data_IF_574792419562
#
_entry.id   IF_574792419562
#
_cell.length_a   1.000
_cell.length_b   1.000
_cell.length_c   1.000
_cell.angle_alpha   90.00
_cell.angle_beta   90.00
_cell.angle_gamma   90.00
#
_symmetry.space_group_name_H-M   'P 1'
#
loop_
_entity.id
_entity.type
_entity.pdbx_description
1 polymer ?
#
# COMPACT_ATOMS: atom_id res chain seq x y z
N UNK A 1 -49.63 64.33 15.01
CA UNK A 1 -49.94 64.38 14.50
C UNK A 1 -47.85 64.31 14.28
N UNK A 2 -47.02 64.77 15.12
CA UNK A 2 -45.72 64.83 15.74
C UNK A 2 -45.46 63.79 16.53
N UNK A 3 -46.60 62.86 17.45
CA UNK A 3 -46.27 62.11 18.22
C UNK A 3 -46.28 60.48 17.49
N UNK A 4 -47.55 60.52 16.14
CA UNK A 4 -47.59 59.36 15.43
C UNK A 4 -46.31 59.46 14.62
N UNK A 5 -45.62 60.39 14.08
CA UNK A 5 -44.31 60.26 13.25
C UNK A 5 -43.32 59.75 14.46
N UNK A 6 -43.30 60.11 15.43
CA UNK A 6 -42.01 59.66 16.35
C UNK A 6 -42.46 57.54 16.65
N UNK A 7 -43.72 57.23 16.95
CA UNK A 7 -44.59 56.19 16.57
C UNK A 7 -43.65 54.99 16.10
N UNK A 8 -44.22 55.98 14.33
CA UNK A 8 -43.59 54.60 13.43
C UNK A 8 -42.24 54.95 13.10
N UNK A 9 -41.80 55.70 13.48
CA UNK A 9 -40.16 55.76 13.41
C UNK A 9 -39.15 54.72 14.40
N UNK A 10 -39.89 54.61 15.94
CA UNK A 10 -39.25 53.96 17.04
C UNK A 10 -39.79 52.22 16.34
N UNK A 11 -41.00 52.00 15.77
CA UNK A 11 -41.47 50.50 15.41
C UNK A 11 -40.44 50.53 14.17
N UNK A 12 -40.20 51.32 13.20
CA UNK A 12 -38.91 50.81 11.93
C UNK A 12 -37.57 50.58 12.65
N UNK A 13 -37.61 51.33 13.93
CA UNK A 13 -35.89 50.96 14.21
C UNK A 13 -36.07 49.91 14.79
N UNK A 14 -36.66 49.34 15.85
CA UNK A 14 -37.18 47.92 16.15
C UNK A 14 -37.39 46.81 15.09
N UNK A 15 -37.85 47.22 14.10
CA UNK A 15 -37.55 46.15 12.70
C UNK A 15 -36.56 46.08 12.28
N UNK A 16 -36.37 47.03 12.06
CA UNK A 16 -34.34 47.34 11.39
C UNK A 16 -33.38 46.61 12.17
N UNK A 17 -33.64 46.45 14.13
CA UNK A 17 -32.75 45.88 14.67
C UNK A 17 -33.18 44.49 14.65
N UNK A 18 -34.53 44.01 14.26
CA UNK A 18 -34.86 42.33 14.32
C UNK A 18 -34.83 41.65 12.80
N UNK A 19 -34.05 42.60 11.96
CA UNK A 19 -33.54 41.79 10.47
C UNK A 19 -32.20 41.43 10.68
N UNK A 20 -31.05 41.67 11.80
CA UNK A 20 -29.85 41.46 11.74
C UNK A 20 -29.61 40.04 12.35
N UNK A 21 -29.96 39.07 12.12
CA UNK A 21 -29.86 38.14 12.75
C UNK A 21 -28.73 37.50 11.52
N UNK A 22 -27.39 37.09 12.21
CA UNK A 22 -26.30 36.82 11.47
C UNK A 22 -26.39 35.32 12.04
N UNK A 23 -27.01 34.82 10.95
CA UNK A 23 -26.53 33.18 10.98
C UNK A 23 -25.01 32.74 11.39
N UNK A 24 -25.10 31.96 12.17
CA UNK A 24 -23.59 31.61 12.55
C UNK A 24 -24.12 30.05 12.57
N UNK A 25 -23.09 29.85 11.42
CA UNK A 25 -22.17 28.83 11.21
C UNK A 25 -21.78 27.59 12.32
N UNK A 26 -22.19 27.27 13.23
CA UNK A 26 -21.43 26.49 13.83
C UNK A 26 -21.15 25.58 13.06
N UNK A 27 -19.57 25.64 12.65
CA UNK A 27 -18.46 24.77 12.40
C UNK A 27 -18.62 23.23 13.16
N UNK A 28 -18.78 22.26 12.58
CA UNK A 28 -18.83 21.04 13.27
C UNK A 28 -17.72 20.38 13.85
N UNK A 29 -17.50 19.87 15.11
CA UNK A 29 -16.37 20.05 15.71
C UNK A 29 -16.27 18.10 16.54
N UNK A 30 -15.45 17.87 15.57
CA UNK A 30 -15.23 15.98 15.83
C UNK A 30 -15.05 15.80 17.36
N UNK A 31 -15.81 14.84 17.11
CA UNK A 31 -15.92 14.78 18.78
C UNK A 31 -14.75 13.17 18.88
N UNK A 32 -13.72 14.02 20.05
CA UNK A 32 -12.39 13.52 20.28
C UNK A 32 -12.28 11.71 20.83
N UNK A 33 -13.89 11.40 21.51
CA UNK A 33 -14.02 10.65 21.87
C UNK A 33 -13.91 9.23 20.93
N UNK A 34 -14.62 9.58 19.96
CA UNK A 34 -15.21 9.07 18.84
C UNK A 34 -14.14 8.30 18.25
N UNK A 35 -14.26 6.89 17.28
CA UNK A 35 -13.34 6.22 16.88
C UNK A 35 -14.18 6.22 15.51
N UNK A 36 -13.11 5.59 14.30
CA UNK A 36 -13.32 5.49 12.94
C UNK A 36 -12.94 3.72 12.47
N UNK A 37 -13.58 4.06 11.54
CA UNK A 37 -12.95 2.45 10.77
C UNK A 37 -11.69 3.27 9.20
N UNK A 38 -10.73 2.16 9.04
CA UNK A 38 -10.19 2.50 7.93
C UNK A 38 -9.74 1.31 7.32
N UNK A 39 -10.48 1.39 6.00
CA UNK A 39 -10.26 0.12 5.38
C UNK A 39 -9.67 0.63 4.03
N UNK A 40 -9.03 -0.85 3.33
CA UNK A 40 -8.47 -0.53 1.93
C UNK A 40 -8.39 -1.74 1.13
N UNK A 41 -8.65 -1.72 0.31
CA UNK A 41 -9.22 -2.82 -1.28
C UNK A 41 -7.83 -2.78 -1.64
N UNK A 42 -7.08 -3.74 -2.23
CA UNK A 42 -6.01 -4.48 -2.80
C UNK A 42 -6.90 -4.97 -3.82
N UNK A 43 -6.64 -3.76 -5.20
CA UNK A 43 -7.15 -4.42 -6.30
C UNK A 43 -6.05 -4.34 -7.47
N UNK A 44 -6.02 -4.75 -8.27
CA UNK A 44 -5.63 -4.92 -9.72
C UNK A 44 -6.35 -5.58 -11.01
N UNK A 45 -6.33 -4.68 -12.19
CA UNK A 45 -6.78 -5.14 -13.06
C UNK A 45 -8.39 -4.97 -12.51
N UNK A 46 -8.86 -4.72 -12.01
CA UNK A 46 -10.45 -4.92 -11.45
C UNK A 46 -10.89 -5.97 -10.63
N UNK A 47 -9.81 -6.82 -10.61
CA UNK A 47 -9.75 -7.82 -9.79
C UNK A 47 -8.86 -7.84 -8.00
N UNK A 48 -9.64 -8.44 -7.17
CA UNK A 48 -9.33 -8.53 -5.73
C UNK A 48 -8.09 -9.38 -5.42
N UNK A 49 -6.86 -8.63 -5.28
CA UNK A 49 -5.81 -9.65 -4.61
C UNK A 49 -5.68 -9.59 -3.30
N UNK A 50 -5.64 -10.87 -2.68
CA UNK A 50 -5.29 -11.70 -1.58
C UNK A 50 -4.67 -11.82 -1.06
N UNK A 51 -3.51 -11.55 0.47
CA UNK A 51 -2.76 -12.26 0.82
C UNK A 51 -1.82 -10.76 1.09
N UNK A 52 -0.28 -10.57 2.50
CA UNK A 52 -0.06 -9.83 2.63
C UNK A 52 -0.76 -9.13 3.75
N UNK A 53 0.34 -8.03 4.62
CA UNK A 53 -0.33 -7.48 5.40
C UNK A 53 -0.20 -5.57 5.69
N UNK A 54 -0.75 -5.16 6.25
CA UNK A 54 -0.51 -3.97 6.23
C UNK A 54 -0.41 -3.38 7.55
N UNK A 55 0.26 -2.31 8.01
CA UNK A 55 0.58 -1.72 8.97
C UNK A 55 -0.40 -0.10 9.30
N UNK A 56 -0.94 0.01 10.11
CA UNK A 56 -1.06 1.96 10.71
C UNK A 56 -0.07 2.23 11.55
N UNK A 57 0.17 3.16 11.39
CA UNK A 57 0.93 3.52 12.60
C UNK A 57 0.63 5.20 13.09
N UNK A 58 0.40 5.62 14.27
CA UNK A 58 -0.40 6.23 14.88
C UNK A 58 0.95 8.18 14.56
N UNK A 59 1.14 8.80 13.82
CA UNK A 59 2.15 9.48 13.59
C UNK A 59 1.84 10.88 14.18
N UNK A 60 0.56 10.87 14.10
CA UNK A 60 0.20 12.55 14.52
C UNK A 60 -0.91 12.84 15.65
N UNK A 61 -1.37 13.94 16.38
CA UNK A 61 -2.99 14.06 17.17
C UNK A 61 -2.82 15.20 16.28
N UNK A 62 -4.56 15.33 16.63
CA UNK A 62 -5.29 16.18 16.18
C UNK A 62 -5.63 17.47 16.65
N UNK A 63 -5.04 18.58 16.35
CA UNK A 63 -5.00 19.52 17.48
C UNK A 63 -6.13 20.89 16.43
N UNK A 64 -6.73 21.68 17.13
CA UNK A 64 -7.73 22.47 16.58
C UNK A 64 -6.99 24.18 16.41
N UNK A 65 -6.84 24.70 15.54
CA UNK A 65 -6.38 26.24 15.04
C UNK A 65 -7.70 26.70 14.49
N UNK A 66 -8.40 28.01 15.79
CA UNK A 66 -9.55 28.53 15.59
C UNK A 66 -10.80 27.73 15.59
N UNK A 67 -10.91 26.45 15.18
CA UNK A 67 -12.39 25.68 15.30
C UNK A 67 -11.48 24.89 14.10
N UNK A 68 -10.56 24.81 13.47
CA UNK A 68 -9.99 24.03 12.11
C UNK A 68 -9.59 23.12 12.74
N UNK A 69 -9.42 21.82 11.99
CA UNK A 69 -8.67 20.37 12.50
C UNK A 69 -7.54 20.58 11.34
N UNK A 70 -6.34 20.29 12.42
CA UNK A 70 -4.64 20.36 11.96
C UNK A 70 -4.38 18.58 12.45
N UNK A 71 -3.06 18.69 12.07
CA UNK A 71 -2.17 17.43 12.28
C UNK A 71 -0.78 17.54 12.97
N UNK A 72 -0.56 17.71 14.57
CA UNK A 72 0.97 17.51 14.42
C UNK A 72 1.45 16.42 14.65
N UNK A 73 2.62 16.70 14.58
CA UNK A 73 3.41 15.13 14.47
C UNK A 73 3.84 14.46 16.05
N UNK A 74 2.81 13.27 16.71
CA UNK A 74 3.15 13.38 18.28
C UNK A 74 4.51 13.04 18.77
N UNK A 75 4.49 12.42 19.57
CA UNK A 75 5.93 12.34 20.59
C UNK A 75 6.63 11.40 20.32
N UNK A 76 6.77 10.54 19.62
CA UNK A 76 7.06 9.33 18.92
C UNK A 76 7.85 9.71 17.25
N UNK A 77 7.05 10.66 16.68
CA UNK A 77 7.67 10.86 15.52
C UNK A 77 8.04 12.59 15.40
N UNK A 78 8.07 13.04 16.48
CA UNK A 78 8.25 14.72 16.61
C UNK A 78 9.48 14.99 16.21
N UNK A 79 10.65 13.87 16.11
CA UNK A 79 12.09 14.11 16.16
C UNK A 79 12.08 13.90 14.61
N UNK A 80 11.21 13.44 14.16
CA UNK A 80 11.54 13.18 12.24
C UNK A 80 11.65 14.39 11.49
N UNK A 81 11.36 15.19 11.94
CA UNK A 81 11.84 16.67 11.19
C UNK A 81 10.50 16.56 10.02
N UNK A 82 9.91 16.05 9.60
CA UNK A 82 8.52 16.07 8.81
C UNK A 82 7.95 17.10 8.94
N UNK A 83 7.45 17.52 7.67
CA UNK A 83 6.70 18.98 7.48
C UNK A 83 5.13 17.91 7.17
N UNK A 84 3.97 18.29 7.94
CA UNK A 84 2.78 18.16 8.16
C UNK A 84 1.66 18.85 7.12
N UNK A 85 2.45 19.97 6.25
CA UNK A 85 1.56 20.82 5.50
C UNK A 85 1.54 20.63 4.32
N UNK A 86 1.88 19.66 3.58
CA UNK A 86 0.83 18.62 2.61
C UNK A 86 0.75 16.83 2.88
N UNK A 87 -0.34 16.86 3.47
CA UNK A 87 -0.71 15.47 3.26
C UNK A 87 -0.83 13.96 2.42
N UNK A 88 -0.88 15.02 1.14
CA UNK A 88 -0.72 14.11 -0.28
C UNK A 88 0.56 14.02 -0.58
N UNK A 89 1.81 14.47 0.35
CA UNK A 89 2.93 14.28 -0.44
C UNK A 89 3.45 12.93 -0.24
N UNK A 90 4.05 12.25 -0.99
CA UNK A 90 4.74 10.94 -1.04
C UNK A 90 5.94 10.64 -0.15
N UNK A 91 6.71 12.05 -0.14
CA UNK A 91 7.91 11.82 0.59
C UNK A 91 8.09 12.22 1.67
N UNK A 92 6.54 13.11 2.31
CA UNK A 92 6.40 13.35 3.60
C UNK A 92 5.79 11.73 4.73
N UNK A 93 4.82 11.10 3.72
CA UNK A 93 4.55 9.47 3.74
C UNK A 93 5.93 8.55 3.80
N UNK A 94 6.78 8.22 2.64
CA UNK A 94 7.74 7.59 2.93
C UNK A 94 8.59 8.01 4.29
N UNK A 95 8.81 9.11 4.13
CA UNK A 95 9.63 9.30 5.16
C UNK A 95 9.09 9.07 7.06
N UNK A 96 8.00 9.38 6.79
CA UNK A 96 8.10 8.92 8.08
C UNK A 96 7.43 7.22 8.28
N UNK A 97 7.06 6.70 6.81
CA UNK A 97 7.03 5.11 6.92
C UNK A 97 8.45 4.90 7.73
N UNK A 98 9.46 5.36 6.69
CA UNK A 98 11.08 5.06 7.17
C UNK A 98 11.35 5.39 8.69
N UNK A 99 10.56 6.45 8.85
CA UNK A 99 11.23 6.32 10.61
C UNK A 99 10.19 5.93 11.80
N UNK A 100 9.07 5.20 11.58
CA UNK A 100 8.31 4.27 12.53
C UNK A 100 9.11 3.32 12.07
N UNK A 101 9.67 2.56 11.22
CA UNK A 101 10.55 1.65 10.82
C UNK A 101 11.47 1.52 11.63
N UNK A 102 12.08 2.70 11.46
CA UNK A 102 13.48 2.56 11.96
C UNK A 102 13.98 2.48 13.97
N UNK A 103 12.31 3.15 13.84
CA UNK A 103 12.45 3.19 15.52
C UNK A 103 11.50 2.47 16.45
N UNK A 104 11.54 1.43 15.72
CA UNK A 104 10.19 0.53 16.43
C UNK A 104 9.14 1.28 16.84
N UNK A 105 8.49 2.06 15.87
CA UNK A 105 6.71 2.63 16.61
C UNK A 105 6.26 1.48 16.55
N UNK A 106 5.37 1.90 17.84
CA UNK A 106 3.88 0.29 17.79
C UNK A 106 3.40 1.13 16.75
N UNK A 107 3.27 0.09 15.79
CA UNK A 107 1.78 0.05 14.85
C UNK A 107 0.83 -0.99 15.36
N UNK A 108 -0.61 -1.04 14.39
CA UNK A 108 -1.61 -1.79 14.08
C UNK A 108 -1.35 -2.73 13.03
N UNK A 109 -1.16 -4.18 12.85
CA UNK A 109 -1.13 -5.09 12.16
C UNK A 109 -2.43 -5.31 11.81
N UNK A 110 -2.95 -5.94 10.40
CA UNK A 110 -3.90 -6.69 9.48
C UNK A 110 -3.34 -7.41 8.39
N UNK A 111 -3.86 -8.57 8.18
CA UNK A 111 -3.83 -9.32 7.09
C UNK A 111 -4.74 -8.95 6.40
N UNK A 112 -4.66 -9.14 4.84
CA UNK A 112 -5.17 -8.72 3.66
C UNK A 112 -5.97 -10.12 3.50
N UNK A 113 -7.84 -9.97 4.10
CA UNK A 113 -8.44 -11.33 4.07
C UNK A 113 -8.53 -11.65 2.14
N UNK A 114 -9.33 -12.69 2.16
CA UNK A 114 -9.66 -13.13 0.81
C UNK A 114 -10.49 -12.26 -0.21
N UNK A 115 -11.04 -11.37 0.34
CA UNK A 115 -11.77 -10.45 -0.26
C UNK A 115 -10.66 -9.03 -0.87
N UNK A 116 -9.84 -9.14 -0.30
CA UNK A 116 -8.67 -8.23 -0.82
C UNK A 116 -9.13 -6.64 0.28
N UNK A 117 -9.54 -7.00 1.31
CA UNK A 117 -9.74 -5.90 2.10
C UNK A 117 -8.46 -6.13 3.18
N UNK A 118 -8.67 -5.24 3.53
CA UNK A 118 -7.62 -4.89 4.64
C UNK A 118 -8.55 -4.19 5.52
N UNK A 119 -9.09 -3.98 6.97
CA UNK A 119 -9.62 -3.57 8.01
C UNK A 119 -9.40 -2.95 9.13
N UNK A 120 -9.05 -1.73 9.90
CA UNK A 120 -8.78 -1.49 10.95
C UNK A 120 -9.82 -0.83 11.84
N UNK A 121 -10.86 -1.28 12.99
CA UNK A 121 -11.38 -1.21 13.36
C UNK A 121 -11.01 -0.26 14.53
N UNK A 122 -11.84 0.40 15.17
CA UNK A 122 -12.10 1.22 16.39
C UNK A 122 -10.60 2.20 16.52
N UNK A 123 -10.07 2.89 15.11
CA UNK A 123 -9.31 4.29 15.33
C UNK A 123 -9.69 5.09 15.65
N UNK A 124 -8.68 5.49 16.64
CA UNK A 124 -8.66 6.88 17.06
C UNK A 124 -8.54 8.32 16.18
N UNK A 125 -8.68 8.90 16.65
CA UNK A 125 -8.51 10.57 16.15
C UNK A 125 -6.93 10.98 15.83
N UNK A 126 -6.73 10.97 14.70
CA UNK A 126 -5.11 11.27 14.65
C UNK A 126 -4.92 11.56 13.06
N UNK A 127 -3.29 11.62 12.80
CA UNK A 127 -2.77 11.63 11.70
C UNK A 127 -2.01 9.87 11.33
N UNK A 128 -2.32 8.91 10.57
CA UNK A 128 -1.69 7.82 10.53
C UNK A 128 -0.64 7.50 9.05
N UNK A 129 0.10 7.04 9.27
CA UNK A 129 0.71 6.34 7.75
C UNK A 129 0.32 4.79 7.92
N UNK A 130 0.58 4.63 6.39
CA UNK A 130 0.10 3.19 6.20
C UNK A 130 1.30 2.36 5.78
N UNK A 131 1.64 1.20 6.18
CA UNK A 131 2.90 0.64 5.31
C UNK A 131 2.24 -0.42 5.16
N UNK A 132 2.91 -1.33 3.84
CA UNK A 132 2.75 -2.52 3.53
C UNK A 132 4.33 -3.05 3.82
N UNK A 133 3.89 -3.88 5.30
CA UNK A 133 5.14 -4.65 5.17
C UNK A 133 5.61 -5.61 4.51
N UNK A 134 4.42 -6.98 4.29
CA UNK A 134 4.71 -7.89 3.15
C UNK A 134 3.58 -7.82 2.49
N UNK A 135 3.81 -7.64 0.86
CA UNK A 135 2.96 -7.72 -0.27
C UNK A 135 2.51 -9.07 -0.67
N UNK A 136 1.33 -9.38 -1.43
CA UNK A 136 0.55 -10.45 -2.04
C UNK A 136 1.86 -10.92 -3.02
N UNK A 137 1.91 -12.10 -2.67
CA UNK A 137 2.88 -12.87 -3.63
C UNK A 137 2.58 -12.79 -5.14
N UNK A 138 3.57 -12.25 -5.80
CA UNK A 138 3.70 -11.79 -7.53
C UNK A 138 3.30 -10.29 -7.43
N UNK A 139 3.29 -9.56 -6.29
CA UNK A 139 3.42 -8.23 -6.30
C UNK A 139 4.04 -7.52 -5.89
N UNK A 140 4.22 -5.64 -6.31
CA UNK A 140 5.11 -5.20 -5.15
C UNK A 140 4.20 -4.78 -4.17
N UNK A 141 5.61 -4.18 -2.83
CA UNK A 141 4.80 -3.41 -2.05
C UNK A 141 3.93 -2.05 -2.56
N UNK A 142 2.90 -1.94 -2.13
CA UNK A 142 2.54 -0.41 -2.16
C UNK A 142 2.73 0.49 -1.43
N UNK A 143 3.33 1.94 -2.07
CA UNK A 143 3.94 3.12 -1.52
C UNK A 143 3.46 3.33 -0.20
N UNK A 144 4.03 3.93 0.80
CA UNK A 144 3.17 4.30 2.03
C UNK A 144 2.28 5.64 1.82
N UNK A 145 1.55 5.68 2.50
CA UNK A 145 0.65 6.97 2.24
C UNK A 145 -0.18 7.54 3.97
N UNK A 146 -0.54 8.69 3.92
CA UNK A 146 -1.01 9.37 5.07
C UNK A 146 -2.56 9.27 5.01
N UNK A 147 -3.21 9.06 6.06
CA UNK A 147 -4.87 9.12 6.57
C UNK A 147 -4.85 10.06 7.78
N UNK A 148 -5.98 10.71 7.24
CA UNK A 148 -6.10 11.38 8.84
C UNK A 148 -7.68 10.88 9.47
N UNK A 149 -7.68 10.97 10.32
CA UNK A 149 -9.23 10.09 11.09
C UNK A 149 -9.67 11.59 12.33
N UNK A 150 -10.91 11.78 11.75
CA UNK A 150 -11.64 11.70 10.75
C UNK A 150 -11.07 12.59 9.52
N UNK A 151 -11.53 12.06 8.53
CA UNK A 151 -11.24 13.42 6.85
C UNK A 151 -12.15 14.18 6.78
N UNK A 152 -12.00 15.40 6.06
CA UNK A 152 -13.03 16.37 6.01
C UNK A 152 -13.63 16.00 4.38
N UNK A 153 -14.40 15.65 4.20
CA UNK A 153 -15.02 16.00 3.00
C UNK A 153 -16.47 16.69 2.48
N UNK A 154 -16.47 17.46 1.48
CA UNK A 154 -17.50 18.01 1.62
C UNK A 154 -18.11 19.20 3.07
N UNK A 155 -17.69 18.98 3.75
CA UNK A 155 -17.45 20.02 5.32
C UNK A 155 -17.79 18.98 6.20
N UNK A 156 -17.98 17.93 5.84
CA UNK A 156 -18.59 17.04 7.11
C UNK A 156 -17.14 15.84 7.31
N UNK A 157 -17.18 15.18 8.10
CA UNK A 157 -16.19 14.73 9.08
C UNK A 157 -16.75 13.21 8.78
N UNK A 158 -15.79 12.67 8.12
CA UNK A 158 -16.02 11.10 7.34
C UNK A 158 -14.94 9.83 8.32
N UNK A 159 -15.72 9.35 8.74
CA UNK A 159 -15.26 8.26 10.19
C UNK A 159 -14.94 6.93 9.54
N UNK A 160 -15.40 6.40 8.35
CA UNK A 160 -15.62 5.13 7.89
C UNK A 160 -14.77 5.70 6.86
N UNK A 161 -13.41 5.34 6.38
CA UNK A 161 -13.09 6.20 5.57
C UNK A 161 -12.33 4.61 4.20
N UNK A 162 -12.38 4.84 3.17
CA UNK A 162 -12.04 3.95 2.70
C UNK A 162 -10.79 4.68 1.75
N UNK A 163 -9.91 3.95 2.05
CA UNK A 163 -8.37 4.40 1.15
C UNK A 163 -7.83 4.04 0.27
N UNK A 164 -8.61 3.15 0.00
CA UNK A 164 -8.63 1.99 -1.79
C UNK A 164 -7.89 2.75 -2.82
N UNK A 165 -9.18 3.93 -2.92
CA UNK A 165 -7.69 5.19 -4.12
C UNK A 165 -7.12 5.65 -4.36
N UNK A 166 -6.12 5.65 -2.97
CA UNK A 166 -4.95 5.77 -2.81
C UNK A 166 -3.70 4.86 -3.32
N UNK A 167 -4.05 3.68 -3.27
CA UNK A 167 -3.50 2.03 -3.84
C UNK A 167 -3.20 2.27 -5.35
N UNK A 168 -1.85 2.02 -5.38
CA UNK A 168 -1.41 1.32 -7.12
C UNK A 168 -1.07 0.30 -6.75
N UNK A 169 -1.24 -1.14 -7.26
CA UNK A 169 -0.72 -2.49 -6.88
C UNK A 169 0.06 -2.61 -8.69
N UNK A 170 1.45 -2.98 -8.28
CA UNK A 170 2.15 -3.65 -9.47
C UNK A 170 2.35 -4.81 -9.41
N UNK A 171 2.01 -5.56 -10.93
CA UNK A 171 2.89 -7.17 -10.70
C UNK A 171 4.55 -7.14 -11.02
N UNK A 172 4.84 -8.13 -9.99
CA UNK A 172 6.07 -8.58 -10.59
C UNK A 172 6.24 -9.38 -12.02
N UNK A 173 7.15 -9.32 -12.71
CA UNK A 173 7.71 -9.94 -13.82
C UNK A 173 7.92 -11.19 -13.84
N UNK A 174 6.84 -12.04 -14.16
CA UNK A 174 6.79 -13.13 -14.52
C UNK A 174 8.29 -13.92 -15.12
N UNK A 175 9.50 -14.42 -14.61
CA UNK A 175 10.66 -14.71 -15.23
C UNK A 175 9.88 -15.83 -16.12
N UNK A 176 10.19 -16.10 -17.29
CA UNK A 176 9.81 -17.56 -17.86
C UNK A 176 11.05 -18.20 -17.29
N UNK A 177 10.38 -19.72 -17.16
CA UNK A 177 11.13 -20.63 -17.34
C UNK A 177 12.34 -20.87 -17.70
N UNK A 178 13.79 -20.46 -17.97
CA UNK A 178 14.81 -20.70 -18.17
C UNK A 178 14.29 -22.35 -18.79
N UNK A 179 14.16 -22.25 -19.92
CA UNK A 179 14.43 -23.66 -20.49
C UNK A 179 15.87 -24.15 -20.27
N UNK A 180 15.94 -24.98 -19.20
CA UNK A 180 17.07 -26.03 -18.83
C UNK A 180 17.26 -26.35 -20.70
N UNK A 181 18.26 -26.00 -21.22
CA UNK A 181 18.41 -26.87 -22.75
C UNK A 181 18.55 -28.13 -21.82
N UNK A 182 18.09 -29.34 -22.33
CA UNK A 182 18.32 -30.62 -22.13
C UNK A 182 19.74 -30.68 -22.53
N UNK A 183 20.55 -31.48 -21.63
CA UNK A 183 21.32 -32.12 -21.92
C UNK A 183 21.87 -32.51 -23.40
N UNK A 184 22.67 -32.20 -24.02
CA UNK A 184 22.31 -32.77 -25.43
C UNK A 184 22.78 -34.24 -25.68
N UNK A 185 21.37 -34.75 -25.57
CA UNK A 185 21.41 -36.77 -25.96
C UNK A 185 22.94 -37.16 -26.49
N UNK A 186 23.85 -37.39 -25.97
CA UNK A 186 25.52 -37.65 -26.17
C UNK A 186 24.87 -38.66 -27.64
N UNK A 187 25.31 -37.46 -29.07
CA UNK A 187 25.52 -38.42 -29.52
C UNK A 187 26.57 -39.40 -29.69
N UNK A 188 25.98 -41.15 -30.24
CA UNK A 188 27.50 -42.07 -29.75
C UNK A 188 28.49 -42.00 -31.06
N UNK A 189 29.56 -41.47 -30.31
CA UNK A 189 30.96 -41.12 -30.71
C UNK A 189 31.08 -42.71 -30.83
N UNK A 190 30.50 -42.90 -32.47
CA UNK A 190 31.48 -43.61 -33.16
C UNK A 190 33.37 -43.84 -32.77
N UNK A 191 33.60 -44.92 -31.94
CA UNK A 191 34.99 -45.04 -32.17
C UNK A 191 35.86 -45.32 -33.16
N UNK A 192 35.92 -44.97 -34.33
CA UNK A 192 36.69 -45.06 -35.30
C UNK A 192 37.99 -45.20 -34.87
N UNK A 193 38.75 -45.47 -34.25
CA UNK A 193 40.26 -45.97 -33.59
C UNK A 193 40.15 -47.11 -32.96
N UNK A 194 40.04 -48.24 -32.98
CA UNK A 194 40.34 -49.52 -32.35
C UNK A 194 40.40 -51.27 -32.84
N UNK A 195 39.98 -51.41 -34.30
CA UNK A 195 39.91 -52.41 -35.08
C UNK A 195 41.49 -52.14 -35.81
N UNK A 196 42.51 -52.03 -35.27
CA UNK A 196 43.46 -51.77 -36.83
C UNK A 196 44.50 -53.04 -35.88
N UNK A 197 43.86 -54.23 -34.72
CA UNK A 197 44.82 -55.00 -34.72
C UNK A 197 44.27 -56.58 -34.34
N UNK A 198 42.81 -56.88 -34.93
CA UNK A 198 42.45 -58.29 -34.62
C UNK A 198 42.20 -58.77 -35.93
N UNK A 199 42.62 -57.94 -37.32
CA UNK A 199 42.10 -58.47 -38.53
C UNK A 199 43.46 -59.66 -38.63
N UNK A 200 44.73 -59.71 -38.41
CA UNK A 200 45.91 -60.17 -38.63
C UNK A 200 45.94 -61.80 -38.49
N UNK A 201 45.61 -62.30 -37.44
CA UNK A 201 45.09 -63.48 -36.44
C UNK A 201 44.77 -64.79 -37.30
N UNK A 202 42.89 -64.20 -37.84
CA UNK A 202 42.50 -65.38 -38.51
C UNK A 202 42.87 -65.90 -39.82
N UNK A 203 43.60 -65.16 -40.82
CA UNK A 203 44.04 -65.45 -42.04
C UNK A 203 45.06 -66.58 -41.87
N UNK A 204 46.06 -66.74 -40.83
CA UNK A 204 47.26 -67.18 -40.97
C UNK A 204 47.08 -68.89 -40.18
N UNK A 205 45.91 -69.04 -39.84
CA UNK A 205 45.36 -70.55 -39.18
C UNK A 205 44.74 -71.41 -40.57
N UNK A 206 44.18 -70.53 -41.48
CA UNK A 206 43.76 -71.12 -42.08
C UNK A 206 44.39 -71.11 -43.42
N UNK A 207 45.77 -70.89 -43.69
CA UNK A 207 46.66 -71.39 -44.68
C UNK A 207 47.95 -72.35 -43.94
N UNK A 208 47.52 -72.60 -42.92
CA UNK A 208 48.93 -73.66 -42.05
C UNK A 208 47.74 -75.14 -42.09
N UNK A 209 46.13 -75.08 -41.93
CA UNK A 209 45.67 -76.22 -42.36
C UNK A 209 45.44 -76.69 -43.49
N UNK A 210 45.64 -76.28 -44.31
CA UNK A 210 45.85 -76.44 -45.89
C UNK A 210 47.02 -76.90 -46.38
N UNK A 211 47.76 -76.67 -45.39
CA UNK A 211 49.22 -77.60 -46.16
C UNK A 211 49.68 -78.78 -45.17
N UNK A 212 49.16 -78.75 -44.13
CA UNK A 212 49.09 -80.23 -43.37
C UNK A 212 48.24 -81.36 -43.53
N UNK A 213 47.22 -81.00 -44.25
CA UNK A 213 46.41 -82.19 -45.05
C UNK A 213 46.78 -82.38 -46.80
N UNK A 214 47.71 -82.80 -47.06
CA UNK A 214 47.71 -83.74 -48.18
C UNK A 214 46.47 -83.02 -49.38
#
# INVERSE_FOLDING_TARGET
MKWLRRLTALAMTVLALSLTGVAAYAHEVPDPSRTGTISVSMKYDGQQVPGGTVTLYRVGDVVSDNGDYLFALNDACADSGVSLDDLQSPDAAEALAAWVTSHDVAGTTVEVGADGTATFGDVALGLYVMVQNEPASGYYAIDPFLIGMPLTEDGAYVYDIDASPKLELQKKPVTPPTEETAPETGDPATPVAAFALCGAALVGVALVALRARR
#
